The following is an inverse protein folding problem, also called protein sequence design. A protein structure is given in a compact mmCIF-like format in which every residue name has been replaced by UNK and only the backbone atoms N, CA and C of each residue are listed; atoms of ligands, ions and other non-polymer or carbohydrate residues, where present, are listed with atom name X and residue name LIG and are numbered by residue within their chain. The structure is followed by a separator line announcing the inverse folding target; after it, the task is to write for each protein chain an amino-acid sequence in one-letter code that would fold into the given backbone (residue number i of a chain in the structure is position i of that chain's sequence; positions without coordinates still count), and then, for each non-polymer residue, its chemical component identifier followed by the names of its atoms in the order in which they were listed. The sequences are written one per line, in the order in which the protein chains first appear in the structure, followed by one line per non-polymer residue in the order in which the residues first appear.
data_IF_023254714083
#
_entry.id   IF_023254714083
#
_cell.length_a   1.000
_cell.length_b   1.000
_cell.length_c   1.000
_cell.angle_alpha   90.00
_cell.angle_beta   90.00
_cell.angle_gamma   90.00
#
_symmetry.space_group_name_H-M   'P 1'
#
loop_
_entity.id
_entity.type
_entity.pdbx_description
1 polymer ?
#
# COMPACT_ATOMS: atom_id res chain seq x y z
N UNK A 1 6.29 -17.60 -22.38
CA UNK A 1 6.52 -16.55 -21.54
C UNK A 1 5.62 -16.80 -20.66
N UNK A 2 5.41 -17.71 -19.91
CA UNK A 2 4.48 -18.72 -19.19
C UNK A 2 3.27 -17.77 -18.38
N UNK A 3 2.23 -18.35 -17.69
CA UNK A 3 1.30 -17.86 -16.65
C UNK A 3 2.23 -17.42 -15.34
N UNK A 4 3.30 -18.11 -15.17
CA UNK A 4 4.00 -17.23 -13.90
C UNK A 4 4.52 -16.09 -13.68
N UNK A 5 4.68 -15.32 -15.00
CA UNK A 5 5.50 -14.11 -14.51
C UNK A 5 4.51 -12.84 -13.82
N UNK A 6 3.04 -13.18 -14.47
CA UNK A 6 2.17 -12.36 -14.00
C UNK A 6 0.85 -12.91 -13.27
N UNK A 7 0.96 -12.67 -11.65
CA UNK A 7 0.27 -13.10 -10.48
C UNK A 7 0.70 -13.27 -8.91
N UNK A 8 0.18 -12.68 -7.99
CA UNK A 8 -0.62 -13.60 -7.52
C UNK A 8 -2.57 -13.18 -7.82
N UNK A 9 -2.87 -11.70 -8.38
CA UNK A 9 -4.00 -11.74 -8.15
C UNK A 9 -4.96 -12.47 -9.43
N UNK A 10 -5.63 -13.24 -9.16
CA UNK A 10 -6.27 -14.41 -9.70
C UNK A 10 -7.34 -13.31 -10.93
N UNK A 11 -7.59 -13.74 -12.04
CA UNK A 11 -8.03 -13.14 -12.87
C UNK A 11 -9.61 -12.87 -12.97
N UNK A 12 -9.69 -11.40 -12.67
CA UNK A 12 -11.21 -11.13 -13.04
C UNK A 12 -11.56 -11.90 -14.45
N UNK A 13 -12.26 -12.04 -15.17
CA UNK A 13 -12.70 -12.57 -15.90
C UNK A 13 -13.44 -11.57 -16.84
N UNK A 14 -12.67 -10.71 -17.39
CA UNK A 14 -13.46 -9.69 -18.04
C UNK A 14 -13.69 -10.29 -19.92
N UNK A 15 -14.54 -10.40 -19.88
CA UNK A 15 -15.52 -11.12 -21.66
C UNK A 15 -15.04 -10.19 -22.36
N UNK A 16 -14.51 -10.48 -23.46
CA UNK A 16 -13.67 -9.45 -24.43
C UNK A 16 -15.21 -8.83 -25.35
N UNK A 17 -14.67 -7.42 -25.51
CA UNK A 17 -15.01 -6.82 -26.30
C UNK A 17 -13.80 -6.29 -27.68
N UNK A 18 -13.71 -6.51 -28.93
CA UNK A 18 -12.58 -6.09 -29.60
C UNK A 18 -13.17 -4.60 -30.14
N UNK A 19 -12.29 -3.78 -29.60
CA UNK A 19 -11.95 -2.19 -30.17
C UNK A 19 -11.42 -2.31 -30.97
N UNK A 20 -11.85 -1.25 -32.84
CA UNK A 20 -11.64 -1.00 -33.44
C UNK A 20 -10.15 -0.18 -33.47
N UNK A 21 -9.14 -0.86 -33.97
CA UNK A 21 -7.95 0.46 -34.10
C UNK A 21 -7.82 1.49 -34.78
N UNK A 22 -7.83 2.70 -33.00
CA UNK A 22 -7.20 3.48 -33.47
C UNK A 22 -7.36 4.93 -31.77
N UNK A 23 -6.26 4.30 -31.25
CA UNK A 23 -5.88 5.41 -29.80
C UNK A 23 -5.00 5.36 -29.24
N UNK A 24 -3.57 5.41 -30.36
CA UNK A 24 -2.28 5.38 -29.88
C UNK A 24 -2.16 6.59 -29.55
N UNK A 25 -3.14 7.40 -30.26
CA UNK A 25 -2.85 9.12 -29.85
C UNK A 25 -3.54 9.71 -28.60
N UNK A 26 -4.40 8.81 -28.12
CA UNK A 26 -5.48 9.41 -27.14
C UNK A 26 -4.97 9.10 -25.26
N UNK A 27 -4.06 8.36 -25.13
CA UNK A 27 -3.21 7.97 -24.31
C UNK A 27 -2.48 8.87 -23.53
N UNK A 28 -2.08 10.09 -24.13
CA UNK A 28 -1.51 11.06 -23.29
C UNK A 28 -2.47 12.11 -23.65
N UNK A 29 -3.48 11.83 -22.50
CA UNK A 29 -4.17 12.61 -21.29
C UNK A 29 -3.09 13.17 -20.48
N UNK A 30 -2.96 14.53 -20.03
CA UNK A 30 -2.04 15.02 -19.19
C UNK A 30 -2.25 14.66 -17.69
N UNK A 31 -2.51 13.26 -17.70
CA UNK A 31 -1.88 12.42 -16.64
C UNK A 31 -0.76 12.75 -16.39
N UNK A 32 -0.11 13.32 -15.26
CA UNK A 32 1.29 13.40 -15.20
C UNK A 32 1.44 11.47 -13.88
N UNK A 33 1.48 11.00 -14.98
CA UNK A 33 1.96 9.59 -14.19
C UNK A 33 3.41 9.58 -13.46
N UNK A 34 3.80 9.83 -12.64
CA UNK A 34 4.78 9.72 -11.91
C UNK A 34 5.77 8.20 -12.34
N UNK A 35 6.98 8.66 -13.01
CA UNK A 35 7.89 7.39 -13.12
C UNK A 35 7.79 6.67 -12.18
N UNK A 36 8.28 5.49 -12.52
CA UNK A 36 8.27 4.43 -11.61
C UNK A 36 9.73 4.31 -11.46
N UNK A 37 10.58 4.35 -10.31
CA UNK A 37 11.36 4.93 -9.14
C UNK A 37 12.19 3.68 -8.97
N UNK A 38 11.73 2.42 -9.01
CA UNK A 38 11.76 0.90 -8.74
C UNK A 38 11.85 0.59 -7.42
N UNK A 39 11.24 1.47 -6.67
CA UNK A 39 10.51 1.19 -5.07
C UNK A 39 9.61 -0.13 -5.29
N UNK A 40 10.21 -1.63 -4.66
CA UNK A 40 9.58 -2.43 -4.57
C UNK A 40 7.86 -2.52 -3.72
N UNK A 41 7.84 -1.71 -3.13
CA UNK A 41 6.44 -1.12 -2.56
C UNK A 41 5.52 -0.72 -3.89
N UNK A 42 5.74 -0.59 -4.96
CA UNK A 42 5.00 0.49 -5.67
C UNK A 42 5.05 -0.76 -7.02
N UNK A 43 6.09 -1.78 -6.90
CA UNK A 43 5.83 -2.97 -8.09
C UNK A 43 4.19 -3.76 -8.56
N UNK A 44 3.23 -3.74 -7.33
CA UNK A 44 2.51 -4.51 -8.03
C UNK A 44 1.51 -3.60 -8.77
N UNK A 45 1.51 -2.16 -8.10
CA UNK A 45 0.29 -1.18 -8.94
C UNK A 45 1.11 -1.43 -10.36
N UNK A 46 2.30 -1.00 -10.68
CA UNK A 46 2.58 -0.51 -11.67
C UNK A 46 2.92 -1.65 -12.53
N UNK A 47 3.14 -2.77 -12.51
CA UNK A 47 3.37 -3.71 -13.30
C UNK A 47 1.75 -4.24 -13.20
N UNK A 48 0.79 -4.31 -12.70
CA UNK A 48 -0.81 -4.73 -12.58
C UNK A 48 -1.21 -3.39 -14.24
N UNK A 49 -0.77 -2.22 -13.86
CA UNK A 49 -1.46 -1.17 -14.44
C UNK A 49 -0.26 -1.19 -15.56
N UNK A 50 1.00 -1.28 -16.17
CA UNK A 50 1.40 -1.38 -17.47
C UNK A 50 0.67 -2.62 -17.99
N UNK A 51 0.85 -4.12 -17.20
CA UNK A 51 0.13 -5.08 -18.13
C UNK A 51 -1.17 -4.62 -18.75
N UNK A 52 -2.08 -3.88 -18.36
CA UNK A 52 -3.80 -4.00 -18.61
C UNK A 52 -3.93 -3.05 -19.30
N UNK A 53 -2.83 -1.78 -18.88
CA UNK A 53 -2.97 -0.50 -20.22
C UNK A 53 -1.61 -0.93 -21.87
N UNK A 54 -0.95 -1.47 -21.42
CA UNK A 54 0.40 -1.78 -22.61
C UNK A 54 0.66 -2.71 -23.12
N UNK A 55 0.68 -3.93 -21.70
CA UNK A 55 1.30 -5.33 -22.26
C UNK A 55 0.08 -6.08 -23.33
N UNK A 56 -1.48 -5.82 -23.01
CA UNK A 56 -2.18 -7.18 -22.98
C UNK A 56 -3.75 -6.42 -24.41
N UNK A 57 -2.92 -4.63 -24.80
CA UNK A 57 -3.31 -4.02 -25.40
C UNK A 57 -2.67 -3.67 -26.83
N UNK A 58 -1.34 -3.30 -26.49
CA UNK A 58 -0.44 -2.81 -27.57
C UNK A 58 0.17 -3.94 -28.38
N UNK A 59 -0.07 -4.16 -29.47
CA UNK A 59 0.71 -5.65 -30.15
C UNK A 59 1.83 -5.01 -30.76
N UNK A 60 2.50 -4.05 -30.94
CA UNK A 60 3.83 -4.15 -30.88
C UNK A 60 4.74 -3.80 -30.02
N UNK A 61 6.00 -4.59 -29.86
CA UNK A 61 6.57 -4.29 -28.80
C UNK A 61 7.86 -3.66 -28.74
N UNK A 62 8.01 -3.16 -29.58
CA UNK A 62 8.69 -1.39 -29.94
C UNK A 62 7.97 -0.47 -29.70
N UNK A 63 6.65 -0.09 -29.37
CA UNK A 63 5.55 0.36 -28.70
C UNK A 63 5.28 0.14 -27.04
N UNK A 64 5.68 -0.84 -26.80
CA UNK A 64 5.82 -1.62 -25.35
C UNK A 64 7.04 -1.25 -25.09
N UNK A 65 8.40 -0.95 -26.09
CA UNK A 65 9.07 -0.46 -25.04
C UNK A 65 9.61 0.70 -24.81
N UNK A 66 8.92 1.47 -26.15
CA UNK A 66 8.62 2.89 -26.11
C UNK A 66 7.95 3.59 -24.53
N UNK A 67 6.78 3.19 -24.26
CA UNK A 67 6.42 3.07 -23.71
C UNK A 67 7.14 3.12 -22.63
N UNK A 68 7.48 2.06 -22.22
CA UNK A 68 8.10 1.52 -21.00
C UNK A 68 9.17 2.34 -20.75
N UNK A 69 9.67 3.21 -21.69
CA UNK A 69 11.14 4.19 -21.35
C UNK A 69 10.22 4.78 -20.45
N UNK A 70 9.02 5.54 -20.76
CA UNK A 70 8.63 6.86 -20.41
C UNK A 70 7.74 6.66 -19.00
N UNK A 71 7.91 5.62 -18.78
CA UNK A 71 7.34 4.93 -17.72
C UNK A 71 8.00 4.57 -16.27
N UNK A 72 9.51 4.86 -17.04
CA UNK A 72 11.03 4.44 -16.29
C UNK A 72 11.33 5.46 -15.56
N UNK A 73 11.73 5.86 -14.18
CA UNK A 73 12.57 7.12 -14.23
C UNK A 73 14.22 6.65 -15.09
N UNK A 74 15.28 7.91 -15.17
CA UNK A 74 16.07 7.88 -15.41
C UNK A 74 16.81 6.20 -15.08
N UNK A 75 17.41 6.89 -13.66
CA UNK A 75 18.00 5.46 -12.65
C UNK A 75 17.37 3.87 -12.99
N UNK A 76 16.38 3.84 -13.09
CA UNK A 76 15.89 1.92 -13.76
C UNK A 76 16.30 2.23 -15.34
N UNK A 77 15.72 2.94 -16.45
CA UNK A 77 16.07 2.73 -17.35
C UNK A 77 17.52 2.93 -17.89
N UNK A 78 18.66 3.21 -16.82
CA UNK A 78 20.24 2.69 -17.22
C UNK A 78 20.47 1.79 -16.23
N UNK A 79 19.89 1.09 -15.54
CA UNK A 79 19.92 -0.65 -14.89
C UNK A 79 19.94 -1.45 -15.90
N UNK A 80 18.41 -1.18 -17.15
CA UNK A 80 17.96 -2.36 -17.84
C UNK A 80 18.44 -1.58 -19.33
N UNK A 81 19.50 -0.77 -19.50
CA UNK A 81 19.33 -0.21 -20.63
C UNK A 81 19.70 -0.99 -22.09
N UNK A 82 20.14 -2.17 -22.07
CA UNK A 82 20.81 -2.90 -23.01
C UNK A 82 19.34 -3.68 -23.45
N UNK A 83 18.42 -3.99 -22.62
CA UNK A 83 17.04 -4.42 -23.10
C UNK A 83 16.35 -3.41 -23.58
N UNK A 84 16.24 -2.10 -23.71
CA UNK A 84 15.39 -0.69 -24.03
C UNK A 84 15.64 -0.99 -25.53
N UNK A 85 17.12 -1.26 -26.07
CA UNK A 85 17.57 -0.97 -27.32
C UNK A 85 16.52 -1.68 -28.43
N UNK A 86 15.84 -2.51 -28.33
CA UNK A 86 15.13 -3.51 -29.39
C UNK A 86 13.82 -4.36 -28.71
N UNK A 87 12.68 -4.04 -29.95
CA UNK A 87 11.89 -5.12 -29.97
C UNK A 87 12.02 -6.20 -29.29
N UNK A 88 13.03 -6.95 -30.16
CA UNK A 88 13.25 -8.48 -29.36
C UNK A 88 13.62 -8.79 -27.92
N UNK A 89 14.09 -7.83 -27.45
CA UNK A 89 14.39 -7.69 -25.92
C UNK A 89 13.66 -7.22 -25.38
N UNK A 90 12.64 -7.06 -25.21
CA UNK A 90 10.76 -6.71 -24.47
C UNK A 90 11.07 -7.72 -23.26
N UNK A 91 10.80 -8.97 -23.57
CA UNK A 91 10.94 -10.33 -22.88
C UNK A 91 11.96 -10.00 -21.75
N UNK A 92 13.24 -9.77 -22.00
CA UNK A 92 14.24 -10.03 -21.19
C UNK A 92 14.18 -8.38 -20.48
N UNK A 93 13.59 -7.40 -20.70
CA UNK A 93 13.06 -6.13 -20.27
C UNK A 93 12.21 -6.56 -18.95
N UNK A 94 11.16 -6.92 -19.39
CA UNK A 94 10.16 -7.34 -18.41
C UNK A 94 10.52 -8.00 -16.82
N UNK A 95 12.06 -9.08 -17.53
CA UNK A 95 12.51 -10.11 -16.76
C UNK A 95 13.51 -9.45 -15.41
N UNK A 96 14.32 -8.41 -16.27
CA UNK A 96 15.56 -7.68 -15.53
C UNK A 96 14.61 -6.71 -15.08
N UNK A 97 13.72 -6.22 -15.21
CA UNK A 97 12.69 -4.93 -14.32
C UNK A 97 12.08 -6.29 -12.76
N UNK A 98 11.66 -7.10 -13.15
CA UNK A 98 11.07 -7.63 -12.25
C UNK A 98 12.24 -8.25 -11.24
N UNK A 99 13.33 -8.68 -11.55
CA UNK A 99 14.70 -9.10 -10.92
C UNK A 99 14.71 -7.68 -10.01
N UNK A 100 14.88 -6.49 -10.88
CA UNK A 100 15.44 -5.78 -9.86
C UNK A 100 14.24 -4.79 -8.52
N UNK A 101 13.11 -4.94 -8.95
CA UNK A 101 11.81 -4.60 -8.06
C UNK A 101 10.50 -5.16 -7.61
N UNK A 102 10.42 -6.54 -8.33
CA UNK A 102 9.55 -7.38 -8.29
C UNK A 102 10.09 -8.56 -7.89
N UNK A 103 10.91 -8.73 -7.49
CA UNK A 103 11.36 -9.88 -6.60
C UNK A 103 10.54 -10.15 -5.49
N UNK A 104 9.98 -11.45 -4.85
CA UNK A 104 9.26 -11.49 -3.40
C UNK A 104 9.88 -10.97 -2.11
N UNK A 105 11.20 -11.54 -2.40
CA UNK A 105 11.83 -11.36 -1.05
C UNK A 105 12.31 -10.28 -0.78
N UNK A 106 12.24 -9.20 -1.92
CA UNK A 106 12.94 -7.59 -1.89
C UNK A 106 11.69 -6.50 -1.30
N UNK A 107 10.61 -7.15 -1.77
CA UNK A 107 9.19 -7.01 -1.70
C UNK A 107 9.00 -6.94 -0.03
N UNK A 108 8.75 -8.48 0.84
CA UNK A 108 8.95 -8.36 2.04
C UNK A 108 10.12 -7.46 2.42
N UNK A 109 11.21 -7.80 2.06
CA UNK A 109 12.44 -6.80 2.82
C UNK A 109 11.86 -5.13 3.01
N UNK A 110 11.03 -4.63 1.77
CA UNK A 110 11.20 -3.18 1.97
C UNK A 110 9.96 -2.84 2.55
N UNK A 111 8.66 -3.82 3.26
CA UNK A 111 7.86 -3.54 3.88
C UNK A 111 8.06 -4.03 5.02
N UNK A 112 8.95 -4.74 5.84
CA UNK A 112 9.75 -5.14 7.14
C UNK A 112 10.50 -3.82 7.51
N UNK A 113 11.28 -3.73 6.26
CA UNK A 113 12.00 -2.33 6.70
C UNK A 113 11.00 -0.94 7.08
N UNK A 114 10.04 -0.49 6.12
CA UNK A 114 8.66 0.15 6.53
C UNK A 114 8.54 -0.07 8.05
N UNK A 115 8.05 -0.91 8.40
CA UNK A 115 7.49 -1.74 9.94
C UNK A 115 8.46 -0.98 10.95
N UNK A 116 10.14 -1.19 10.19
CA UNK A 116 10.87 -0.96 11.14
C UNK A 116 11.24 0.85 11.61
N UNK A 117 11.40 1.37 10.60
CA UNK A 117 11.22 2.41 10.30
C UNK A 117 10.19 3.44 10.54
N UNK A 118 9.20 2.84 10.71
CA UNK A 118 7.81 3.77 11.50
C UNK A 118 7.87 4.86 12.19
N UNK A 119 7.87 5.94 11.79
CA UNK A 119 7.92 7.19 12.28
C UNK A 119 6.91 7.14 13.88
N UNK A 120 7.95 6.97 15.35
CA UNK A 120 7.23 6.76 16.26
C UNK A 120 6.07 7.66 16.40
N UNK A 121 4.99 7.56 17.20
CA UNK A 121 3.97 8.25 17.22
C UNK A 121 4.36 9.44 18.69
N UNK A 122 3.72 11.06 18.36
CA UNK A 122 3.74 11.78 19.27
C UNK A 122 2.68 11.37 20.51
N UNK A 123 3.37 11.78 21.61
CA UNK A 123 2.20 12.12 22.67
C UNK A 123 1.05 13.06 22.32
N UNK A 124 -0.16 12.69 22.53
CA UNK A 124 -1.26 13.21 22.86
C UNK A 124 -1.93 13.97 21.65
N UNK A 125 -1.89 13.08 20.44
CA UNK A 125 -2.95 13.51 19.24
C UNK A 125 -3.52 12.36 18.66
N UNK A 126 -4.53 11.94 18.51
CA UNK A 126 -5.45 10.81 17.69
C UNK A 126 -5.23 10.82 16.53
N UNK A 127 -4.42 12.10 15.76
CA UNK A 127 -4.11 11.51 14.22
C UNK A 127 -3.25 11.00 14.22
N UNK A 128 -2.08 11.20 14.94
CA UNK A 128 -0.76 9.92 15.13
C UNK A 128 -0.88 8.76 15.04
N UNK A 129 -2.46 8.10 15.93
CA UNK A 129 -2.34 6.45 16.35
C UNK A 129 -3.12 6.16 14.94
N UNK A 130 -4.05 6.85 14.22
CA UNK A 130 -4.64 6.49 13.27
C UNK A 130 -3.63 6.60 11.88
N UNK A 131 -2.70 7.10 11.68
CA UNK A 131 -1.76 7.17 10.39
C UNK A 131 -0.81 5.96 11.22
N UNK A 132 -0.51 5.91 11.95
CA UNK A 132 0.23 4.67 12.90
C UNK A 132 -0.38 3.47 12.05
N UNK A 133 -1.56 3.31 12.55
CA UNK A 133 -2.00 2.35 11.82
C UNK A 133 -2.98 2.01 10.91
N UNK A 134 -2.43 2.52 9.98
CA UNK A 134 -2.73 2.44 8.83
C UNK A 134 -1.29 1.92 8.07
N UNK A 135 -0.41 2.89 8.74
CA UNK A 135 0.97 2.66 8.41
C UNK A 135 1.40 1.05 8.88
N UNK A 136 0.75 0.36 9.52
CA UNK A 136 1.13 -0.77 10.03
C UNK A 136 0.33 -2.00 9.36
N UNK A 137 -1.31 -1.66 8.81
CA UNK A 137 -1.89 -2.34 8.59
C UNK A 137 -1.48 -2.45 7.07
N UNK A 138 -1.92 -1.53 6.56
CA UNK A 138 -0.49 -1.75 4.96
C UNK A 138 0.45 -2.17 5.06
N UNK A 139 1.27 -2.57 5.74
CA UNK A 139 2.37 -3.33 5.81
C UNK A 139 1.91 -4.75 6.02
N UNK A 140 1.45 -5.32 7.18
CA UNK A 140 0.71 -6.29 7.27
C UNK A 140 0.03 -7.30 6.37
N UNK A 141 -1.23 -6.23 5.50
CA UNK A 141 -1.93 -6.80 4.75
C UNK A 141 -0.57 -7.01 3.59
N UNK A 142 0.21 -6.29 2.97
CA UNK A 142 0.94 -7.01 1.94
C UNK A 142 1.88 -8.42 2.29
N UNK A 143 2.56 -8.32 3.48
CA UNK A 143 3.22 -9.40 4.10
C UNK A 143 2.44 -10.74 3.94
N UNK A 144 0.97 -10.62 4.14
CA UNK A 144 0.13 -11.72 4.13
C UNK A 144 -0.18 -12.03 2.71
N UNK A 145 -0.23 -11.33 2.02
CA UNK A 145 -0.44 -11.31 0.30
C UNK A 145 0.68 -12.23 0.14
N UNK A 146 1.67 -12.21 0.12
CA UNK A 146 3.16 -12.18 -0.23
C UNK A 146 3.03 -14.02 0.53
N UNK A 147 2.58 -14.62 1.37
CA UNK A 147 2.20 -15.62 2.24
C UNK A 147 3.61 -15.65 3.22
N UNK A 148 3.78 -14.72 3.72
CA UNK A 148 5.23 -14.56 4.71
C UNK A 148 4.61 -14.69 6.08
N UNK A 149 4.25 -16.02 6.65
CA UNK A 149 3.24 -16.53 7.81
C UNK A 149 5.29 -16.30 8.90
N UNK A 150 6.19 -16.46 8.64
CA UNK A 150 7.46 -16.51 9.64
C UNK A 150 7.59 -15.24 10.26
N UNK A 151 7.72 -14.08 9.08
CA UNK A 151 7.71 -12.63 9.76
C UNK A 151 6.70 -11.87 10.32
N UNK A 152 5.24 -12.13 9.97
CA UNK A 152 4.26 -12.09 10.77
C UNK A 152 4.15 -11.93 11.96
N UNK A 153 4.82 -13.67 12.42
CA UNK A 153 4.90 -14.13 13.90
C UNK A 153 6.32 -13.64 14.49
N UNK A 154 7.27 -12.76 13.92
CA UNK A 154 8.70 -12.41 14.23
C UNK A 154 8.33 -11.26 15.72
N UNK A 155 8.95 -12.06 16.74
CA UNK A 155 8.79 -11.31 17.91
C UNK A 155 9.77 -10.43 17.85
N UNK A 156 11.11 -10.08 17.41
CA UNK A 156 11.18 -8.75 17.74
C UNK A 156 10.90 -7.42 16.74
N UNK A 157 10.28 -8.28 15.36
CA UNK A 157 9.62 -6.86 14.53
C UNK A 157 8.54 -6.76 15.40
N UNK A 158 7.86 -7.41 16.22
CA UNK A 158 6.57 -6.93 17.14
C UNK A 158 6.86 -6.06 18.04
N UNK A 159 8.29 -5.90 18.67
CA UNK A 159 8.60 -5.20 19.67
C UNK A 159 9.25 -4.14 18.96
N UNK A 160 9.89 -4.15 18.26
CA UNK A 160 10.68 -2.97 17.47
C UNK A 160 8.82 -1.94 17.22
N UNK A 161 7.99 -2.56 16.10
CA UNK A 161 6.62 -1.52 16.09
C UNK A 161 6.22 -1.66 17.56
N UNK A 162 5.65 -1.94 18.24
CA UNK A 162 5.59 -1.90 19.97
C UNK A 162 6.17 -0.74 20.80
N UNK A 163 7.63 -0.29 20.05
CA UNK A 163 8.61 0.83 20.66
C UNK A 163 8.13 1.73 20.05
N UNK A 164 7.62 1.78 18.85
CA UNK A 164 6.95 3.08 18.16
C UNK A 164 6.13 3.85 18.67
N UNK A 165 5.06 2.86 19.55
CA UNK A 165 4.12 3.51 19.87
C UNK A 165 4.27 4.76 21.07
N UNK A 166 3.21 5.46 21.92
CA UNK A 166 3.33 6.09 22.50
C UNK A 166 3.15 5.15 23.77
N UNK A 167 3.87 5.64 24.68
CA UNK A 167 4.05 4.73 26.25
C UNK A 167 2.05 4.51 26.78
N UNK A 168 1.30 5.51 26.23
CA UNK A 168 -0.20 4.89 26.87
C UNK A 168 -0.29 3.56 25.89
N UNK A 169 -0.31 3.59 24.39
CA UNK A 169 -0.60 2.51 23.86
C UNK A 169 0.44 0.80 24.25
N UNK A 170 1.64 1.22 24.62
CA UNK A 170 2.55 0.23 25.12
C UNK A 170 1.92 -0.01 26.15
N UNK A 171 1.42 0.44 26.95
CA UNK A 171 0.63 -0.11 28.45
C UNK A 171 -0.82 -1.06 28.02
N UNK A 172 -1.04 -0.65 27.53
CA UNK A 172 -2.58 -1.13 26.72
C UNK A 172 -2.30 -2.48 25.88
N UNK A 173 -1.37 -2.15 25.17
CA UNK A 173 -0.72 -3.44 24.28
C UNK A 173 -0.13 -4.96 25.05
N UNK A 174 -0.06 -4.14 26.22
CA UNK A 174 1.14 -5.17 27.29
C UNK A 174 0.08 -5.57 27.70
N UNK A 175 -1.11 -5.18 28.40
CA UNK A 175 -2.42 -6.02 28.95
C UNK A 175 -3.19 -6.68 27.94
N UNK A 176 -3.12 -6.35 26.81
CA UNK A 176 -4.28 -6.94 25.47
C UNK A 176 -3.25 -8.61 25.35
N UNK A 177 -1.73 -8.28 24.89
CA UNK A 177 -0.85 -9.07 25.04
C UNK A 177 -0.82 -10.61 25.84
N UNK A 178 -1.13 -10.03 27.26
CA UNK A 178 -1.12 -10.80 28.51
C UNK A 178 -2.46 -12.04 28.50
N UNK A 179 -3.41 -11.23 27.63
CA UNK A 179 -4.86 -11.75 27.93
C UNK A 179 -4.74 -12.72 26.81
N UNK A 180 -3.81 -12.76 25.67
CA UNK A 180 -3.64 -13.49 24.23
C UNK A 180 -2.73 -14.83 24.83
N UNK A 181 -2.32 -14.85 25.98
CA UNK A 181 -1.81 -16.72 26.49
C UNK A 181 -2.42 -17.60 26.70
N UNK A 182 -1.83 -19.09 26.29
CA UNK A 182 -0.58 -19.27 26.24
C UNK A 182 -0.28 -18.87 24.91
N UNK A 183 -1.21 -18.47 23.63
CA UNK A 183 -0.04 -18.11 22.46
C UNK A 183 0.58 -16.69 22.56
N UNK A 184 1.65 -16.59 22.08
CA UNK A 184 2.46 -15.63 21.85
C UNK A 184 1.49 -14.65 20.78
N UNK A 185 1.85 -13.41 21.16
CA UNK A 185 0.87 -12.51 20.28
C UNK A 185 2.09 -12.26 19.30
N UNK A 186 1.60 -11.35 18.43
CA UNK A 186 2.34 -11.42 16.88
C UNK A 186 1.62 -10.17 16.34
N UNK A 187 2.30 -9.90 14.98
CA UNK A 187 2.30 -8.74 14.39
C UNK A 187 0.41 -8.64 13.79
N UNK A 188 -0.38 -9.66 13.71
CA UNK A 188 -1.68 -9.63 12.92
C UNK A 188 -2.56 -9.13 14.20
N UNK A 189 -1.46 -9.51 15.21
CA UNK A 189 -2.78 -9.46 16.98
C UNK A 189 -2.58 -7.66 17.25
N UNK A 190 -1.32 -6.86 16.97
CA UNK A 190 -0.92 -5.83 17.06
C UNK A 190 -2.44 -5.12 15.68
N UNK A 191 -2.39 -5.52 14.86
CA UNK A 191 -2.90 -5.23 13.45
C UNK A 191 -4.37 -4.99 14.11
N UNK A 192 -5.40 -6.06 14.66
CA UNK A 192 -6.35 -6.01 14.99
C UNK A 192 -6.99 -5.03 15.77
N UNK A 193 -6.03 -5.52 16.95
CA UNK A 193 -5.85 -4.22 18.41
C UNK A 193 -5.74 -2.96 17.99
N UNK A 194 -5.01 -2.76 16.92
CA UNK A 194 -5.04 -1.12 16.83
C UNK A 194 -6.01 -0.74 15.89
N UNK A 195 -7.04 -1.32 14.85
CA UNK A 195 -7.87 -1.23 14.46
C UNK A 195 -9.19 -1.21 15.32
N UNK A 196 -9.26 -1.49 16.52
CA UNK A 196 -10.18 -1.85 17.54
C UNK A 196 -9.92 -0.02 18.02
N UNK A 197 -8.78 0.34 18.55
CA UNK A 197 -8.47 1.51 19.17
C UNK A 197 -9.16 2.27 18.17
N UNK A 198 -8.65 2.72 16.96
CA UNK A 198 -8.92 3.66 16.05
C UNK A 198 -10.29 3.63 16.19
N UNK A 199 -10.86 2.41 15.85
CA UNK A 199 -12.42 2.89 15.95
C UNK A 199 -13.16 3.47 17.22
N UNK A 200 -13.14 2.67 18.27
CA UNK A 200 -13.31 3.57 19.28
C UNK A 200 -12.94 5.17 19.54
N UNK A 201 -11.59 5.54 19.09
CA UNK A 201 -11.40 6.65 18.86
C UNK A 201 -12.40 7.88 18.11
N UNK A 202 -12.90 6.73 17.26
CA UNK A 202 -13.46 7.47 16.09
C UNK A 202 -15.06 8.13 16.40
N UNK A 203 -15.50 6.89 16.87
CA UNK A 203 -16.80 6.82 17.97
C UNK A 203 -16.85 7.83 19.45
N UNK A 204 -16.05 7.84 19.74
CA UNK A 204 -15.71 9.06 21.12
C UNK A 204 -15.43 10.59 20.26
N UNK A 205 -15.39 10.71 19.40
CA UNK A 205 -15.04 12.36 18.36
C UNK A 205 -16.67 12.14 17.46
N UNK A 206 -17.17 11.36 17.41
CA UNK A 206 -18.39 11.87 17.00
C UNK A 206 -19.62 11.78 17.66
N UNK A 207 -19.29 11.45 19.09
CA UNK A 207 -20.31 11.79 20.07
C UNK A 207 -20.41 12.74 20.38
N UNK A 208 -18.62 13.23 20.75
CA UNK A 208 -18.44 14.80 21.17
C UNK A 208 -19.25 16.28 20.12
N UNK A 209 -18.61 15.55 18.72
CA UNK A 209 -19.26 16.46 17.69
C UNK A 209 -20.87 16.90 17.99
N UNK A 210 -21.59 15.35 17.66
CA UNK A 210 -23.14 15.85 17.99
C UNK A 210 -23.37 16.09 19.15
N UNK A 211 -22.63 16.17 20.22
CA UNK A 211 -23.28 17.01 21.54
C UNK A 211 -22.85 18.33 21.54
N UNK A 212 -21.71 18.77 20.98
CA UNK A 212 -21.46 20.12 21.05
C UNK A 212 -22.40 21.15 19.85
N UNK A 213 -22.71 20.25 18.59
CA UNK A 213 -23.71 21.20 17.33
C UNK A 213 -25.08 20.79 18.01
N UNK A 214 -25.56 19.94 19.00
CA UNK A 214 -26.60 20.26 19.81
C UNK A 214 -26.89 21.13 20.94
N UNK A 215 -25.72 21.65 21.60
CA UNK A 215 -25.12 23.01 22.51
C UNK A 215 -25.55 24.04 21.85
N UNK A 216 -24.83 24.46 20.67
CA UNK A 216 -24.70 25.32 19.64
C UNK A 216 -26.17 25.49 18.85
N UNK A 217 -27.31 24.44 18.95
CA UNK A 217 -28.19 25.01 18.13
C UNK A 217 -29.38 25.27 19.33
N UNK A 218 -29.35 24.51 20.66
CA UNK A 218 -30.00 25.14 21.57
C UNK A 218 -29.64 26.12 22.03
N UNK A 219 -28.74 27.13 21.96
CA UNK A 219 -28.37 28.30 22.35
C UNK A 219 -29.07 29.33 21.18
N UNK A 220 -28.96 29.31 19.65
CA UNK A 220 -29.23 30.00 18.89
C UNK A 220 -30.68 29.66 19.19
N UNK A 221 -31.33 28.78 19.28
CA UNK A 221 -32.74 29.00 19.47
C UNK A 221 -33.39 29.77 20.86
N UNK A 222 -32.98 29.93 21.88
CA UNK A 222 -33.31 30.26 22.86
C UNK A 222 -32.60 32.03 22.62
N UNK A 223 -32.11 32.38 21.83
CA UNK A 223 -31.60 33.84 21.79
C UNK A 223 -32.58 34.37 20.46
N UNK A 224 -33.28 33.51 20.26
CA UNK A 224 -34.14 33.70 18.72
C UNK A 224 -35.62 33.90 19.14
N UNK A 225 -35.78 33.63 20.83
CA UNK A 225 -37.11 33.58 21.36
C UNK A 225 -37.22 34.56 22.50
N UNK A 226 -35.85 35.35 22.46
CA UNK A 226 -35.86 36.37 22.97
C UNK A 226 -36.09 37.77 22.26
N UNK A 227 -36.53 37.95 21.51
CA UNK A 227 -36.61 38.78 20.28
C UNK A 227 -38.14 39.36 19.86
#
# INVERSE_FOLDING_TARGET
MDRECWCPFRACDYVGRSLPGCLITAVTAAITVEPFDGDPRKWDQFIGSYKALVHDVVSSNAQRIATLKQLLTHRIRTCIAPQLYGPNLYAQALKDLRRLSGDPNLIIDAYIKNLLDITPMRSGNCSDVERFFFEVHGAINTLRTHGTSSELTSRTTLQAVVSKMNKRLQSLWARRSYDLRPRPANLCDLDVWLEEIVTIQSNAQSDVHEYSERQVKNLKQKETLAT
#
